data_IF_918348534881
#
_entry.id   IF_918348534881
#
_cell.length_a   1.000
_cell.length_b   1.000
_cell.length_c   1.000
_cell.angle_alpha   90.00
_cell.angle_beta   90.00
_cell.angle_gamma   90.00
#
_symmetry.space_group_name_H-M   'P 1'
#
loop_
_entity.id
_entity.type
_entity.pdbx_description
1 polymer ?
#
# COMPACT_ATOMS: atom_id res chain seq x y z
N UNK A 1 10.37 4.89 2.05
CA UNK A 1 10.04 3.13 1.69
C UNK A 1 10.21 2.19 3.03
N UNK A 2 9.41 1.06 3.38
CA UNK A 2 8.98 0.21 4.44
C UNK A 2 9.22 -1.20 3.43
N UNK A 3 10.52 -2.19 4.35
CA UNK A 3 10.21 -3.18 3.45
C UNK A 3 10.20 -4.10 4.55
N UNK A 4 9.11 -5.41 4.81
CA UNK A 4 9.83 -6.45 5.72
C UNK A 4 9.74 -8.01 4.70
N UNK A 5 10.88 -8.27 4.88
CA UNK A 5 11.27 -9.85 4.49
C UNK A 5 11.33 -10.49 5.32
N UNK A 6 10.60 -12.25 5.16
CA UNK A 6 10.97 -13.44 5.75
C UNK A 6 12.41 -13.41 6.09
N UNK A 7 12.79 -14.14 7.13
CA UNK A 7 14.43 -14.18 7.76
C UNK A 7 15.17 -12.89 7.37
N UNK A 8 14.83 -12.43 7.47
CA UNK A 8 15.81 -10.55 6.89
C UNK A 8 15.03 -9.72 8.00
N UNK A 9 14.22 -9.59 8.33
CA UNK A 9 13.92 -8.48 9.15
C UNK A 9 12.92 -7.30 8.44
N UNK A 10 12.54 -6.25 9.28
CA UNK A 10 12.11 -4.72 8.81
C UNK A 10 13.09 -3.89 8.31
N UNK A 11 12.97 -3.43 7.13
CA UNK A 11 13.97 -2.17 6.81
C UNK A 11 13.41 -0.69 6.86
N UNK A 12 13.52 0.26 6.57
CA UNK A 12 12.87 1.41 6.30
C UNK A 12 13.99 2.55 5.74
N UNK A 13 13.61 2.65 4.80
CA UNK A 13 14.88 3.69 3.72
C UNK A 13 14.44 5.13 3.11
N UNK A 14 15.19 5.99 3.63
CA UNK A 14 14.50 7.28 2.97
C UNK A 14 15.25 7.42 1.77
N UNK A 15 14.41 7.34 0.43
CA UNK A 15 15.26 7.33 -0.37
C UNK A 15 15.52 8.60 -0.76
N UNK A 16 14.95 10.16 -0.09
CA UNK A 16 15.70 11.41 -0.07
C UNK A 16 17.33 11.49 -0.08
N UNK A 17 17.51 11.95 -1.84
CA UNK A 17 18.75 12.03 -1.80
C UNK A 17 19.90 11.05 -2.19
N UNK A 18 19.00 9.77 -2.92
CA UNK A 18 19.76 8.52 -3.02
C UNK A 18 18.78 8.05 -4.18
N UNK A 19 17.97 8.91 -4.65
CA UNK A 19 16.65 7.92 -5.41
C UNK A 19 17.78 7.30 -7.12
N UNK A 20 18.78 8.19 -7.16
CA UNK A 20 19.76 7.41 -8.37
C UNK A 20 20.86 5.86 -7.61
N UNK A 21 20.60 5.62 -6.71
CA UNK A 21 21.19 4.80 -5.82
C UNK A 21 20.59 3.42 -5.58
N UNK A 22 18.90 3.27 -5.67
CA UNK A 22 18.68 2.00 -5.17
C UNK A 22 18.37 0.82 -6.42
N UNK A 23 19.38 1.12 -7.61
CA UNK A 23 19.11 -0.01 -8.22
C UNK A 23 19.80 -0.91 -7.65
N UNK A 24 20.43 -1.50 -6.59
CA UNK A 24 20.60 -2.77 -5.57
C UNK A 24 19.25 -3.20 -5.25
N UNK A 25 18.72 -2.41 -4.58
CA UNK A 25 17.36 -2.84 -4.30
C UNK A 25 16.55 -2.82 -4.68
N UNK A 26 16.33 -2.08 -6.30
CA UNK A 26 14.99 -2.72 -7.53
C UNK A 26 15.62 -4.34 -7.51
N UNK A 27 17.11 -4.91 -8.23
CA UNK A 27 17.52 -5.97 -8.14
C UNK A 27 16.45 -7.25 -7.23
N UNK A 28 16.91 -6.48 -5.97
CA UNK A 28 16.76 -7.76 -5.25
C UNK A 28 15.30 -8.00 -4.52
N UNK A 29 14.50 -6.65 -5.36
CA UNK A 29 12.65 -6.78 -4.68
C UNK A 29 12.05 -7.01 -6.50
N UNK A 30 12.98 -7.55 -7.57
CA UNK A 30 12.50 -7.73 -8.65
C UNK A 30 12.07 -9.17 -8.66
N UNK A 31 12.46 -10.22 -7.83
CA UNK A 31 12.50 -11.38 -7.83
C UNK A 31 11.24 -11.95 -6.30
N UNK A 32 10.93 -11.59 -6.29
CA UNK A 32 9.66 -11.35 -5.11
C UNK A 32 8.42 -11.15 -5.33
N UNK A 33 7.00 -11.44 -4.88
CA UNK A 33 6.20 -11.12 -4.76
C UNK A 33 5.79 -9.88 -3.61
N UNK A 34 5.65 -8.82 -4.49
CA UNK A 34 5.22 -7.68 -3.34
C UNK A 34 3.75 -7.93 -2.77
N UNK A 35 3.82 -7.82 -1.04
CA UNK A 35 2.49 -7.69 -0.35
C UNK A 35 2.55 -6.55 0.03
N UNK A 36 1.23 -5.49 -0.67
CA UNK A 36 0.92 -4.17 -0.18
C UNK A 36 -0.75 -4.46 0.60
N UNK A 37 -0.72 -3.19 0.80
CA UNK A 37 -2.29 -2.74 1.53
C UNK A 37 -2.77 -1.45 0.57
N UNK A 38 -3.72 -1.33 -0.48
CA UNK A 38 -4.04 -0.50 -1.20
C UNK A 38 -3.17 -0.02 -2.19
N UNK A 39 -2.27 -0.80 -3.03
CA UNK A 39 -1.45 -1.07 -4.02
C UNK A 39 -1.33 0.10 -4.89
N UNK A 40 -2.45 0.46 -5.29
CA UNK A 40 -3.00 1.86 -5.97
C UNK A 40 -2.41 2.95 -5.90
N UNK A 41 -2.09 3.00 -4.86
CA UNK A 41 -2.04 4.19 -3.77
C UNK A 41 -0.42 4.93 -3.82
N UNK A 42 0.17 3.20 -3.69
CA UNK A 42 1.63 3.21 -3.32
C UNK A 42 2.99 2.62 -4.85
N UNK A 43 2.30 2.13 -5.23
CA UNK A 43 2.97 1.93 -6.75
C UNK A 43 3.15 3.17 -7.39
N UNK A 44 2.35 4.30 -7.91
CA UNK A 44 3.24 5.40 -8.62
C UNK A 44 4.21 5.80 -8.09
N UNK A 45 4.56 6.07 -6.25
CA UNK A 45 5.65 6.79 -5.90
C UNK A 45 7.06 5.65 -5.74
N UNK A 46 6.79 4.23 -5.69
CA UNK A 46 7.52 3.18 -5.79
C UNK A 46 8.34 3.44 -7.58
N UNK A 47 7.66 3.94 -8.46
CA UNK A 47 7.50 3.82 -9.73
C UNK A 47 8.52 5.32 -10.20
N UNK A 48 8.72 6.06 -9.51
CA UNK A 48 9.22 7.08 -9.60
C UNK A 48 10.78 7.08 -8.92
N UNK A 49 10.61 5.77 -7.90
CA UNK A 49 11.89 5.60 -7.31
C UNK A 49 12.97 4.06 -8.42
N UNK A 50 12.26 3.97 -9.64
CA UNK A 50 12.11 2.61 -10.46
C UNK A 50 11.71 1.71 -9.73
N UNK A 51 11.11 1.26 -8.93
CA UNK A 51 10.75 -0.13 -8.44
C UNK A 51 9.17 -0.45 -8.80
N UNK A 52 9.66 -1.70 -9.31
CA UNK A 52 8.60 -2.37 -9.82
C UNK A 52 8.27 -3.86 -9.77
N UNK A 53 7.03 -4.05 -9.14
CA UNK A 53 7.18 -5.29 -8.74
C UNK A 53 6.60 -6.17 -10.20
N UNK A 54 7.44 -7.65 -9.42
CA UNK A 54 7.01 -8.41 -10.73
C UNK A 54 5.67 -9.20 -10.16
N UNK A 55 5.09 -9.05 -9.46
CA UNK A 55 3.46 -9.41 -8.69
C UNK A 55 3.61 -8.94 -7.63
N UNK A 56 2.17 -8.69 -7.34
CA UNK A 56 1.56 -7.75 -6.76
C UNK A 56 0.26 -8.80 -5.87
N UNK A 57 0.63 -8.75 -4.02
CA UNK A 57 -0.69 -9.11 -3.62
C UNK A 57 -0.96 -8.24 -2.75
N UNK A 58 -2.27 -7.33 -3.13
CA UNK A 58 -3.03 -6.28 -2.17
C UNK A 58 -3.96 -6.92 -1.41
N UNK A 59 -3.70 -6.34 -0.18
CA UNK A 59 -4.71 -7.11 1.27
C UNK A 59 -6.14 -6.54 0.99
N UNK A 60 -5.88 -4.87 0.63
CA UNK A 60 -7.16 -4.40 0.72
C UNK A 60 -8.52 -5.17 -0.31
N UNK A 61 -7.42 -5.53 -1.45
CA UNK A 61 -8.45 -5.90 -2.63
C UNK A 61 -8.49 -7.26 -2.41
N UNK A 62 -8.25 -8.50 -1.06
CA UNK A 62 -8.24 -9.81 -0.51
C UNK A 62 -9.73 -9.47 0.44
N UNK A 63 -9.69 -8.41 1.38
CA UNK A 63 -10.69 -7.94 2.10
C UNK A 63 -11.92 -8.00 1.40
N UNK A 64 -12.04 -7.10 0.40
CA UNK A 64 -13.41 -6.94 -0.70
C UNK A 64 -13.69 -8.03 -0.99
N UNK A 65 -12.84 -8.60 -1.85
CA UNK A 65 -13.55 -10.29 -2.70
C UNK A 65 -13.56 -11.18 -1.19
N UNK A 66 -13.52 -10.84 -0.15
CA UNK A 66 -13.82 -11.84 1.16
C UNK A 66 -15.22 -11.13 1.49
N UNK A 67 -15.32 -9.41 1.36
CA UNK A 67 -16.94 -9.27 1.86
C UNK A 67 -16.89 -8.75 3.50
N UNK A 68 -15.30 -8.63 3.31
CA UNK A 68 -14.79 -7.83 5.26
C UNK A 68 -15.82 -6.39 4.91
N UNK A 69 -16.51 -5.82 5.63
CA UNK A 69 -16.90 -5.02 5.96
C UNK A 69 -16.15 -3.50 6.32
N UNK A 70 -14.83 -3.81 6.35
CA UNK A 70 -14.13 -2.80 6.77
C UNK A 70 -12.77 -3.53 6.43
N UNK A 71 -12.08 -2.63 5.29
CA UNK A 71 -11.20 -3.01 4.78
C UNK A 71 -9.66 -2.53 5.27
N UNK A 72 -9.58 -1.29 5.89
CA UNK A 72 -8.48 -0.80 6.56
C UNK A 72 -7.54 -1.70 6.90
N UNK A 73 -6.07 -1.62 7.09
CA UNK A 73 -5.07 -2.53 7.18
C UNK A 73 -5.33 -3.02 8.68
N UNK A 74 -5.77 -2.00 9.47
CA UNK A 74 -6.14 -2.12 10.68
C UNK A 74 -6.94 -3.14 11.37
N UNK A 75 -8.21 -2.89 10.33
CA UNK A 75 -9.13 -3.95 10.66
C UNK A 75 -9.24 -5.04 9.91
N UNK A 76 -8.50 -5.21 9.04
CA UNK A 76 -8.25 -6.67 8.95
C UNK A 76 -7.29 -7.25 9.59
N UNK A 77 -6.03 -6.92 10.17
CA UNK A 77 -5.26 -7.44 11.08
C UNK A 77 -5.97 -7.68 12.22
N UNK A 78 -7.45 -7.13 12.59
CA UNK A 78 -7.65 -7.29 13.57
C UNK A 78 -8.45 -8.72 13.74
N UNK A 79 -9.44 -8.67 12.25
CA UNK A 79 -10.44 -10.00 12.30
C UNK A 79 -9.69 -11.14 11.57
N UNK A 80 -8.35 -11.29 10.92
CA UNK A 80 -7.92 -11.79 10.29
C UNK A 80 -6.81 -12.21 11.97
N UNK A 81 -5.74 -11.99 11.94
CA UNK A 81 -5.11 -12.30 13.19
C UNK A 81 -5.24 -11.75 14.44
N UNK A 82 -6.59 -11.08 14.88
CA UNK A 82 -6.47 -10.86 16.08
C UNK A 82 -5.96 -10.31 17.17
N UNK A 83 -5.18 -9.39 16.30
CA UNK A 83 -4.06 -8.04 16.86
C UNK A 83 -4.56 -6.55 16.62
N UNK A 84 -4.19 -5.73 17.41
CA UNK A 84 -4.77 -4.14 17.21
C UNK A 84 -3.70 -3.95 16.87
N UNK A 85 -4.07 -3.00 15.76
CA UNK A 85 -3.28 -1.54 15.91
C UNK A 85 -3.44 -0.30 15.47
N UNK A 86 -2.80 0.16 16.46
CA UNK A 86 -2.68 1.40 16.95
C UNK A 86 -2.70 2.30 15.92
N UNK A 87 -3.35 3.39 15.16
CA UNK A 87 -3.92 4.39 14.60
C UNK A 87 -3.54 5.58 14.78
N UNK A 88 -2.41 5.71 15.44
CA UNK A 88 -1.40 6.64 15.62
C UNK A 88 -0.56 7.38 14.34
N UNK A 89 -0.18 8.70 14.53
CA UNK A 89 0.55 9.41 12.90
C UNK A 89 -0.03 9.14 11.69
N UNK A 90 -1.13 9.11 11.01
CA UNK A 90 -1.73 8.78 10.38
C UNK A 90 -1.54 10.27 9.54
N UNK A 91 -1.74 11.42 10.35
CA UNK A 91 -2.03 12.68 9.93
C UNK A 91 -0.55 13.75 10.54
N UNK A 92 0.48 12.96 10.59
CA UNK A 92 2.06 13.28 10.78
C UNK A 92 2.33 13.76 9.78
N UNK A 93 3.30 15.11 9.51
CA UNK A 93 4.12 15.51 7.98
C UNK A 93 5.58 14.77 8.17
N UNK A 94 5.33 14.05 7.41
CA UNK A 94 6.31 12.53 7.04
C UNK A 94 7.69 13.73 6.13
N UNK A 95 7.42 14.84 5.78
CA UNK A 95 8.20 15.47 4.77
C UNK A 95 9.33 16.25 5.83
N UNK A 96 9.10 16.06 7.22
CA UNK A 96 10.03 16.86 8.15
C UNK A 96 11.49 15.79 8.22
N UNK A 97 12.46 16.18 8.25
CA UNK A 97 13.78 15.63 8.45
C UNK A 97 14.76 16.04 9.57
N UNK A 98 15.32 15.18 10.33
CA UNK A 98 15.09 13.71 10.50
C UNK A 98 13.70 13.04 10.91
N UNK A 99 13.20 11.83 10.17
CA UNK A 99 12.01 11.29 10.81
C UNK A 99 11.91 11.30 12.63
N UNK A 100 10.78 11.33 13.19
CA UNK A 100 11.17 11.14 14.72
C UNK A 100 11.21 9.61 14.90
N UNK A 101 11.51 9.42 15.98
CA UNK A 101 11.69 7.57 16.42
C UNK A 101 9.93 6.69 16.42
N UNK A 102 9.33 8.29 17.22
CA UNK A 102 7.95 7.40 17.34
C UNK A 102 7.15 7.06 15.60
N UNK A 103 7.60 8.37 14.25
CA UNK A 103 7.19 7.99 13.03
C UNK A 103 7.78 6.33 12.64
N UNK A 104 9.05 6.44 12.51
CA UNK A 104 9.64 5.61 12.45
C UNK A 104 9.59 4.16 12.99
N UNK A 105 8.89 3.67 14.26
CA UNK A 105 8.35 2.85 14.75
C UNK A 105 7.12 2.55 13.69
N UNK A 106 6.29 3.55 13.68
CA UNK A 106 4.70 3.50 13.10
C UNK A 106 4.60 3.14 11.86
N UNK A 107 6.04 3.54 11.12
CA UNK A 107 6.35 3.36 9.76
C UNK A 107 6.62 1.59 9.52
N UNK A 108 7.24 0.79 10.49
CA UNK A 108 7.52 -0.51 10.83
C UNK A 108 6.62 -1.15 10.68
N UNK A 109 5.65 -0.97 11.71
CA UNK A 109 4.25 -1.57 11.90
C UNK A 109 3.72 -1.69 10.44
N UNK A 110 3.30 -0.71 9.88
CA UNK A 110 2.37 -0.73 8.85
C UNK A 110 2.88 -2.08 8.01
N UNK A 111 4.08 -2.10 7.79
CA UNK A 111 4.83 -3.70 7.15
C UNK A 111 4.87 -5.15 7.68
N UNK A 112 4.97 -5.42 9.37
CA UNK A 112 5.66 -6.28 10.00
C UNK A 112 4.26 -7.22 9.71
N UNK A 113 3.17 -6.93 9.98
CA UNK A 113 2.14 -8.40 9.77
C UNK A 113 1.52 -8.39 8.32
N UNK A 114 2.12 -8.14 7.31
CA UNK A 114 1.68 -7.94 6.19
C UNK A 114 1.99 -9.89 5.44
N UNK A 115 2.95 -9.99 5.56
CA UNK A 115 3.21 -11.47 5.64
C UNK A 115 2.14 -12.74 6.44
N UNK A 116 2.20 -12.40 7.23
CA UNK A 116 1.29 -13.38 8.41
C UNK A 116 0.01 -13.08 7.37
N UNK A 117 -0.77 -11.67 7.53
CA UNK A 117 -1.72 -11.29 6.80
C UNK A 117 -2.31 -11.85 5.75
N UNK A 118 -1.26 -11.68 4.49
CA UNK A 118 -1.19 -12.88 3.07
C UNK A 118 -2.21 -13.99 3.43
N UNK A 119 -1.00 -14.79 4.29
CA UNK A 119 -0.63 -15.99 4.11
C UNK A 119 -2.57 -16.75 4.84
N UNK A 120 -2.96 -15.61 5.41
CA UNK A 120 -4.43 -16.21 6.23
C UNK A 120 -5.04 -15.87 5.16
N UNK A 121 -5.31 -14.62 4.90
CA UNK A 121 -6.35 -14.13 3.65
C UNK A 121 -5.77 -14.74 2.06
N UNK A 122 -4.48 -15.58 1.94
CA UNK A 122 -4.94 -17.00 0.35
C UNK A 122 -5.51 -18.14 0.86
N UNK A 123 -5.26 -18.40 2.31
CA UNK A 123 -6.37 -19.86 2.67
C UNK A 123 -7.87 -19.10 2.58
N UNK A 124 -7.82 -18.04 3.30
CA UNK A 124 -9.76 -17.78 3.17
C UNK A 124 -9.78 -17.56 1.80
N UNK A 125 -9.52 -16.75 0.52
CA UNK A 125 -9.53 -16.63 -0.90
C UNK A 125 -9.80 -18.20 -1.48
N UNK A 126 -8.81 -18.90 -1.15
CA UNK A 126 -8.85 -20.38 -1.70
C UNK A 126 -9.96 -20.96 -0.99
N UNK A 127 -10.38 -21.17 0.32
CA UNK A 127 -11.70 -21.99 0.71
C UNK A 127 -13.16 -20.92 -0.23
N UNK A 128 -13.15 -19.74 -0.35
CA UNK A 128 -13.91 -19.10 -1.01
C UNK A 128 -13.70 -19.38 -2.77
N UNK A 129 -12.78 -20.01 -2.99
CA UNK A 129 -12.59 -20.33 -4.73
C UNK A 129 -12.10 -18.88 -5.21
N UNK A 130 -11.67 -17.56 -4.64
CA UNK A 130 -11.69 -16.77 -5.06
C UNK A 130 -10.26 -15.93 -5.42
N UNK A 131 -9.04 -17.12 -5.56
CA UNK A 131 -7.90 -16.67 -5.02
C UNK A 131 -7.27 -16.39 -6.55
N UNK A 132 -8.34 -17.07 -7.64
CA UNK A 132 -7.47 -16.23 -9.18
C UNK A 132 -8.33 -14.98 -9.38
N UNK A 133 -9.24 -14.91 -8.82
CA UNK A 133 -10.13 -13.09 -9.21
C UNK A 133 -9.16 -11.64 -8.59
N UNK A 134 -8.47 -12.39 -7.31
CA UNK A 134 -7.49 -11.66 -6.91
C UNK A 134 -6.08 -11.37 -7.42
N UNK A 135 -5.56 -12.29 -7.77
CA UNK A 135 -4.57 -12.05 -8.96
C UNK A 135 -4.62 -11.30 -10.39
N UNK A 136 -5.95 -11.67 -10.98
CA UNK A 136 -6.49 -10.91 -11.82
C UNK A 136 -6.68 -9.77 -11.66
N UNK A 137 -7.06 -9.25 -10.47
CA UNK A 137 -7.68 -7.50 -10.05
C UNK A 137 -5.94 -6.78 -9.54
N UNK A 138 -4.92 -7.99 -9.14
CA UNK A 138 -3.80 -7.35 -8.68
C UNK A 138 -2.78 -7.51 -9.83
N UNK A 139 -3.01 -8.11 -11.01
CA UNK A 139 -1.97 -7.65 -12.56
C UNK A 139 -2.54 -6.74 -12.80
N UNK A 140 -3.66 -6.31 -12.99
CA UNK A 140 -4.45 -5.37 -13.81
C UNK A 140 -3.87 -3.69 -12.83
N UNK A 141 -3.69 -3.55 -11.63
CA UNK A 141 -3.22 -2.68 -10.78
C UNK A 141 -1.93 -2.31 -11.20
N UNK A 142 -0.71 -3.70 -11.04
CA UNK A 142 0.18 -3.96 -11.50
C UNK A 142 0.79 -2.87 -12.67
N UNK A 143 -0.05 -3.49 -13.99
CA UNK A 143 -0.04 -3.17 -15.36
C UNK A 143 -0.74 -1.53 -15.32
N UNK A 144 -1.39 -0.96 -14.78
CA UNK A 144 -2.50 0.38 -14.86
C UNK A 144 -1.25 1.28 -15.17
N UNK A 145 -0.18 1.13 -14.66
CA UNK A 145 1.01 2.35 -14.69
C UNK A 145 0.66 3.42 -13.83
N UNK A 146 1.39 4.67 -14.15
CA UNK A 146 1.20 6.03 -13.56
C UNK A 146 -0.47 6.57 -14.14
N UNK A 147 -1.28 6.99 -12.66
CA UNK A 147 -2.27 7.57 -13.44
C UNK A 147 -1.87 9.32 -13.97
N UNK A 148 -2.44 9.33 -14.91
CA UNK A 148 -2.55 10.58 -15.87
C UNK A 148 -2.81 11.76 -14.75
N UNK A 149 -2.12 12.75 -14.39
CA UNK A 149 -2.38 14.19 -13.57
C UNK A 149 -4.07 14.48 -14.09
N UNK A 150 -4.78 14.92 -12.93
CA UNK A 150 -6.18 15.66 -12.37
C UNK A 150 -5.78 16.39 -13.48
N UNK A 151 -6.70 16.53 -14.83
CA UNK A 151 -6.61 17.30 -15.69
C UNK A 151 -7.29 18.90 -14.76
N UNK A 152 -8.40 18.42 -14.04
CA UNK A 152 -8.58 19.98 -12.93
C UNK A 152 -8.53 19.44 -11.63
N UNK A 153 -7.60 19.27 -10.73
CA UNK A 153 -7.97 18.39 -9.15
C UNK A 153 -9.20 19.73 -8.42
N UNK A 154 -9.22 20.85 -8.54
CA UNK A 154 -10.34 21.80 -8.06
C UNK A 154 -11.55 21.55 -8.01
N UNK A 155 -11.50 20.71 -9.40
CA UNK A 155 -13.57 19.86 -9.32
C UNK A 155 -13.96 19.13 -8.32
N UNK A 156 -12.74 18.03 -7.62
CA UNK A 156 -13.25 17.54 -6.46
C UNK A 156 -13.37 18.23 -5.53
N UNK A 157 -12.63 19.34 -4.84
CA UNK A 157 -12.74 20.01 -3.90
C UNK A 157 -13.84 20.46 -3.89
N UNK A 158 -14.34 21.27 -5.26
CA UNK A 158 -15.63 22.24 -5.14
C UNK A 158 -16.33 21.17 -4.72
N UNK A 159 -16.98 20.39 -5.14
CA UNK A 159 -17.69 19.16 -5.09
C UNK A 159 -18.20 18.98 -3.39
N UNK A 160 -16.92 18.49 -3.31
CA UNK A 160 -17.06 18.13 -1.58
C UNK A 160 -17.32 19.40 -0.81
N UNK A 161 -16.79 20.49 -1.14
CA UNK A 161 -17.43 22.24 -0.33
C UNK A 161 -18.74 22.13 -0.81
N UNK A 162 -19.95 21.77 -1.66
CA UNK A 162 -21.30 21.51 -1.95
C UNK A 162 -21.50 22.58 -3.26
N UNK A 163 -20.02 22.90 -3.93
CA UNK A 163 -20.66 23.67 -5.28
C UNK A 163 -20.89 23.23 -6.33
N UNK A 164 -22.69 23.49 -6.51
CA UNK A 164 -22.88 22.56 -7.88
C UNK A 164 -23.37 23.13 -9.19
N UNK A 165 -22.45 24.49 -9.23
CA UNK A 165 -22.71 24.98 -10.39
C UNK A 165 -21.61 25.33 -11.18
N UNK A 166 -20.96 25.01 -12.67
CA UNK A 166 -20.00 25.02 -13.05
C UNK A 166 -19.90 27.00 -13.04
N UNK A 167 -20.87 27.66 -12.89
CA UNK A 167 -20.26 28.91 -13.77
C UNK A 167 -20.35 29.81 -12.13
N UNK A 168 -19.99 29.07 -10.89
CA UNK A 168 -19.68 29.70 -9.83
C UNK A 168 -18.03 29.58 -9.54
N UNK A 169 -17.34 29.05 -10.88
CA UNK A 169 -16.13 28.72 -10.91
C UNK A 169 -15.40 29.73 -11.31
#
# INVERSE_FOLDING_TARGET
>A
VQIRREGAGTFLIDPVGIEDRLGPLADVMATDQWILHAADQDLPCLHELNLYPPEVFDTEIAGLLLGFPRISLQSEVAEVLGFGLAKEHSNSDWSERPLAPALLAYAALDVELLLDLRDELTKMLERAGRLEWLREECEEIRLRGPRPPKVQPWRKAARQAGVKDQRSL
#
